data_IF_686809840254
#
_entry.id   IF_686809840254
#
_cell.length_a   1.000
_cell.length_b   1.000
_cell.length_c   1.000
_cell.angle_alpha   90.00
_cell.angle_beta   90.00
_cell.angle_gamma   90.00
#
_symmetry.space_group_name_H-M   'P 1'
#
loop_
_entity.id
_entity.type
_entity.pdbx_description
1 polymer ?
#
# COMPACT_ATOMS: atom_id res chain seq x y z
N UNK A 1 -5.74 20.94 7.30
CA UNK A 1 -4.09 20.17 6.56
C UNK A 1 -4.34 21.11 5.08
N UNK A 2 -3.38 21.54 5.07
CA UNK A 2 -3.04 22.39 4.20
C UNK A 2 -2.09 21.19 2.85
N UNK A 3 -2.33 21.58 1.88
CA UNK A 3 -2.10 21.14 0.54
C UNK A 3 -0.10 20.37 0.62
N UNK A 4 0.57 20.71 1.77
CA UNK A 4 1.49 20.25 1.48
C UNK A 4 1.67 18.79 2.28
N UNK A 5 0.59 19.20 3.27
CA UNK A 5 0.32 18.27 4.59
C UNK A 5 0.08 16.80 4.35
N UNK A 6 -0.58 17.07 3.25
CA UNK A 6 -1.76 16.23 2.71
C UNK A 6 -1.03 15.18 1.46
N UNK A 7 -0.06 16.09 0.84
CA UNK A 7 0.76 15.81 -0.40
C UNK A 7 1.75 14.36 0.72
N UNK A 8 2.39 14.42 1.90
CA UNK A 8 2.93 13.33 2.73
C UNK A 8 2.23 12.32 3.20
N UNK A 9 1.16 12.66 3.11
CA UNK A 9 0.09 10.73 2.98
C UNK A 9 0.03 10.21 1.73
N UNK A 10 0.79 10.79 0.67
CA UNK A 10 -0.02 10.55 -0.38
C UNK A 10 0.94 9.06 -0.88
N UNK A 11 0.82 8.06 -1.32
CA UNK A 11 1.30 6.73 -2.36
C UNK A 11 0.87 7.03 -3.50
N UNK A 12 1.59 7.93 -4.46
CA UNK A 12 0.66 8.13 -6.01
C UNK A 12 0.81 6.77 -6.99
N UNK A 13 -0.18 6.49 -7.10
CA UNK A 13 0.04 5.09 -7.77
C UNK A 13 -0.68 4.61 -9.23
N UNK A 14 -0.27 3.89 -9.99
CA UNK A 14 -0.25 3.70 -10.86
C UNK A 14 0.27 1.97 -11.06
N UNK A 15 -0.65 1.09 -11.26
CA UNK A 15 -0.60 -0.17 -11.01
C UNK A 15 -1.65 -0.96 -12.78
N UNK A 16 -2.20 -0.12 -13.31
CA UNK A 16 -3.07 -0.63 -14.49
C UNK A 16 -2.49 -1.23 -15.05
N UNK A 17 -2.46 -2.47 -15.93
CA UNK A 17 -1.50 -3.69 -16.34
C UNK A 17 -1.29 -2.90 -18.06
N UNK A 18 -1.75 -2.09 -18.38
CA UNK A 18 -1.26 -1.66 -19.41
C UNK A 18 -0.43 -0.05 -19.38
N UNK A 19 0.19 0.22 -18.20
CA UNK A 19 0.99 1.41 -17.82
C UNK A 19 2.67 1.38 -18.71
N UNK A 20 2.51 2.48 -19.21
CA UNK A 20 4.06 2.74 -20.19
C UNK A 20 4.65 3.00 -19.73
N UNK A 21 6.46 3.18 -19.93
CA UNK A 21 7.27 3.55 -19.09
C UNK A 21 7.04 5.12 -19.38
N UNK A 22 6.68 5.67 -20.13
CA UNK A 22 6.41 7.16 -20.05
C UNK A 22 5.03 7.87 -18.96
N UNK A 23 3.86 6.57 -18.75
CA UNK A 23 3.17 6.73 -17.70
C UNK A 23 4.24 6.89 -16.25
N UNK A 24 4.84 5.58 -16.50
CA UNK A 24 5.61 5.97 -14.89
C UNK A 24 6.79 7.07 -14.69
N UNK A 25 7.36 7.81 -15.69
CA UNK A 25 8.01 8.93 -15.71
C UNK A 25 7.07 10.33 -15.30
N UNK A 26 5.76 10.14 -15.80
CA UNK A 26 5.25 10.96 -15.44
C UNK A 26 4.54 11.14 -14.27
N UNK A 27 4.37 9.98 -13.38
CA UNK A 27 3.54 9.44 -12.24
C UNK A 27 5.16 9.80 -11.59
N UNK A 28 6.34 9.73 -11.63
CA UNK A 28 7.17 10.43 -11.07
C UNK A 28 7.62 11.95 -10.66
N UNK A 29 7.58 12.49 -11.99
CA UNK A 29 7.31 13.83 -12.09
C UNK A 29 6.47 14.42 -11.10
N UNK A 30 5.09 14.24 -11.20
CA UNK A 30 4.42 14.46 -10.61
C UNK A 30 4.36 14.39 -8.84
N UNK A 31 4.94 13.09 -8.59
CA UNK A 31 5.05 13.23 -6.98
C UNK A 31 6.36 13.87 -7.05
N UNK A 32 7.40 13.97 -7.84
CA UNK A 32 8.91 15.16 -7.16
C UNK A 32 7.43 16.87 -7.27
N UNK A 33 6.84 17.32 -8.24
CA UNK A 33 6.39 18.25 -8.09
C UNK A 33 5.28 18.82 -7.21
N UNK A 34 4.87 17.77 -6.55
CA UNK A 34 3.80 17.66 -5.48
C UNK A 34 4.18 17.35 -4.13
N UNK A 35 5.46 16.64 -4.31
CA UNK A 35 5.97 16.33 -3.02
C UNK A 35 5.20 15.37 -2.51
N UNK A 36 4.93 14.27 -3.25
CA UNK A 36 3.83 13.03 -2.15
C UNK A 36 4.81 12.42 -1.42
N UNK A 37 4.58 10.99 -0.92
CA UNK A 37 6.07 10.61 0.30
C UNK A 37 6.13 9.43 -0.75
N UNK A 38 5.15 8.51 -1.59
CA UNK A 38 5.88 7.63 -2.82
C UNK A 38 4.83 7.47 -4.12
N UNK A 39 5.88 6.86 -5.14
CA UNK A 39 5.18 6.52 -5.85
C UNK A 39 4.61 4.87 -5.97
N UNK A 40 3.77 4.12 -6.18
CA UNK A 40 3.20 2.92 -6.33
C UNK A 40 3.08 2.28 -7.69
N UNK A 41 4.15 1.36 -7.72
CA UNK A 41 3.83 0.68 -9.56
C UNK A 41 4.45 -0.99 -9.41
N UNK A 42 3.72 -1.60 -10.86
CA UNK A 42 3.93 -2.83 -10.46
C UNK A 42 5.30 -3.39 -10.46
N UNK A 43 5.68 -4.62 -9.98
CA UNK A 43 6.82 -4.98 -9.89
C UNK A 43 8.62 -5.11 -11.16
N UNK A 44 7.46 -5.22 -12.19
CA UNK A 44 8.09 -4.61 -13.51
C UNK A 44 8.73 -3.31 -13.48
N UNK A 45 8.15 -2.41 -13.11
CA UNK A 45 8.02 -0.98 -13.58
C UNK A 45 9.28 -0.31 -11.84
N UNK A 46 9.45 -1.09 -11.04
CA UNK A 46 10.39 -0.81 -9.99
C UNK A 46 11.46 -0.28 -10.29
N UNK A 47 12.44 -0.54 -10.87
CA UNK A 47 13.79 -0.59 -11.57
C UNK A 47 13.79 1.31 -12.21
N UNK A 48 12.82 0.73 -13.27
CA UNK A 48 12.92 1.90 -13.84
C UNK A 48 12.04 3.37 -13.00
N UNK A 49 11.11 3.59 -12.13
CA UNK A 49 10.87 4.21 -11.42
C UNK A 49 12.25 4.60 -10.04
N UNK A 50 12.90 4.14 -9.74
CA UNK A 50 14.22 4.10 -8.73
C UNK A 50 15.25 4.53 -9.78
N UNK A 51 15.67 4.17 -10.54
CA UNK A 51 16.57 4.85 -11.46
C UNK A 51 15.81 6.27 -12.08
N UNK A 52 14.83 6.70 -12.23
CA UNK A 52 14.56 8.23 -12.62
C UNK A 52 14.47 8.73 -12.01
N UNK A 53 13.39 8.32 -10.69
CA UNK A 53 14.00 9.29 -9.10
C UNK A 53 15.42 9.80 -9.04
N UNK A 54 15.95 8.77 -8.85
CA UNK A 54 17.65 8.63 -8.44
C UNK A 54 18.51 10.37 -9.47
N UNK A 55 18.42 9.68 -10.63
CA UNK A 55 18.64 10.44 -11.63
C UNK A 55 17.98 12.05 -11.60
N UNK A 56 17.07 12.28 -11.23
CA UNK A 56 16.38 13.31 -10.57
C UNK A 56 16.53 14.04 -9.02
N UNK A 57 17.49 13.38 -8.81
CA UNK A 57 17.97 13.99 -7.13
C UNK A 57 16.56 13.71 -6.15
N UNK A 58 15.76 13.05 -6.29
CA UNK A 58 14.14 12.98 -5.80
C UNK A 58 14.69 12.03 -4.50
N UNK A 59 13.97 12.96 -3.29
CA UNK A 59 13.47 11.91 -2.23
C UNK A 59 12.33 11.23 -2.12
N UNK A 60 11.70 10.87 -3.34
CA UNK A 60 10.50 9.99 -3.01
C UNK A 60 10.67 8.97 -3.37
N UNK A 61 9.97 7.64 -2.14
CA UNK A 61 10.13 6.14 -1.71
C UNK A 61 9.61 5.40 -2.96
N UNK A 62 10.01 4.23 -3.19
CA UNK A 62 9.38 3.73 -4.72
C UNK A 62 8.26 2.47 -3.79
N UNK A 63 7.35 2.67 -3.83
CA UNK A 63 6.58 1.30 -3.32
C UNK A 63 6.00 0.77 -4.61
N UNK A 64 6.31 -0.73 -4.09
CA UNK A 64 5.61 -2.59 -5.09
C UNK A 64 4.89 -2.97 -4.13
N UNK A 65 3.91 -3.59 -5.15
CA UNK A 65 2.96 -4.49 -4.64
C UNK A 65 3.45 -5.83 -4.85
N UNK A 66 3.01 -7.04 -3.93
CA UNK A 66 3.56 -8.22 -3.69
C UNK A 66 2.27 -9.30 -3.49
N UNK A 67 2.40 -10.33 -5.06
CA UNK A 67 1.17 -11.15 -4.76
C UNK A 67 -0.09 -10.74 -5.30
N UNK A 68 -0.04 -9.70 -5.67
CA UNK A 68 -0.91 -8.75 -6.26
C UNK A 68 -1.96 -9.27 -7.12
N UNK A 69 -3.28 -8.60 -7.76
CA UNK A 69 -4.11 -8.26 -6.81
C UNK A 69 -4.78 -9.35 -6.09
N UNK A 70 -4.39 -10.40 -6.16
CA UNK A 70 -5.26 -11.50 -5.97
C UNK A 70 -5.15 -12.18 -4.24
N UNK A 71 -3.64 -12.25 -4.02
CA UNK A 71 -3.07 -12.75 -3.27
C UNK A 71 -2.89 -14.21 -2.87
N UNK A 72 -3.13 -15.15 -4.10
CA UNK A 72 -3.91 -16.42 -3.66
C UNK A 72 -2.47 -17.04 -4.47
N UNK A 73 -1.24 -16.54 -4.82
CA UNK A 73 0.24 -17.42 -4.98
C UNK A 73 0.50 -17.96 -3.73
N UNK A 74 1.32 -19.24 -3.94
CA UNK A 74 2.09 -19.65 -2.84
C UNK A 74 3.11 -18.83 -2.11
N UNK A 75 3.09 -18.57 -0.78
CA UNK A 75 3.95 -18.06 0.21
C UNK A 75 5.57 -18.02 -0.48
N UNK A 76 6.37 -18.61 -0.89
CA UNK A 76 7.37 -18.88 -1.55
C UNK A 76 7.52 -18.01 -2.93
N UNK A 77 6.27 -17.84 -3.84
CA UNK A 77 6.47 -17.16 -4.74
C UNK A 77 6.53 -15.55 -4.35
N UNK A 78 5.63 -15.35 -2.88
CA UNK A 78 5.73 -13.89 -2.70
C UNK A 78 6.80 -13.64 -2.04
N UNK A 79 7.51 -14.33 -1.83
CA UNK A 79 9.02 -14.26 -0.86
C UNK A 79 10.05 -14.09 -2.03
N UNK A 80 9.95 -14.69 -3.20
CA UNK A 80 10.83 -14.51 -4.58
C UNK A 80 10.30 -13.41 -5.00
N UNK A 81 9.48 -12.86 -5.16
CA UNK A 81 8.71 -11.39 -5.40
C UNK A 81 9.44 -10.14 -4.69
N UNK A 82 9.27 -10.80 -3.67
CA UNK A 82 9.60 -9.31 -2.70
C UNK A 82 10.84 -8.84 -2.56
N UNK A 83 11.72 -10.22 -2.71
CA UNK A 83 13.42 -10.23 -2.55
C UNK A 83 13.67 -9.18 -4.15
N UNK A 84 13.53 -9.97 -5.22
CA UNK A 84 13.08 -9.11 -6.74
C UNK A 84 12.55 -8.10 -6.83
N UNK A 85 11.31 -7.05 -6.10
CA UNK A 85 11.18 -6.03 -5.86
C UNK A 85 12.50 -5.31 -5.25
N UNK A 86 12.67 -5.63 -4.24
CA UNK A 86 13.90 -5.02 -3.12
C UNK A 86 15.26 -5.02 -3.87
N UNK A 87 15.54 -6.13 -4.68
CA UNK A 87 16.59 -5.74 -5.66
C UNK A 87 16.90 -4.64 -6.41
N UNK A 88 15.75 -4.56 -7.66
CA UNK A 88 15.02 -3.86 -8.34
C UNK A 88 14.99 -2.60 -7.51
N UNK A 89 14.74 -1.73 -6.24
CA UNK A 89 14.73 -0.65 -5.64
C UNK A 89 13.62 -0.23 -4.96
N UNK A 90 13.08 -1.27 -4.65
CA UNK A 90 11.88 -1.12 -4.00
C UNK A 90 12.12 -0.68 -2.51
N UNK A 91 11.75 0.30 -1.97
CA UNK A 91 11.77 0.77 -0.68
C UNK A 91 10.65 0.36 0.29
N UNK A 92 9.32 -0.02 -0.49
CA UNK A 92 8.28 -0.45 0.58
C UNK A 92 7.01 -1.14 -0.57
N UNK A 93 7.10 -2.60 -0.49
CA UNK A 93 6.06 -3.44 -0.14
C UNK A 93 4.53 -3.49 0.41
N UNK A 94 3.75 -3.80 -1.05
CA UNK A 94 1.93 -3.41 -0.43
C UNK A 94 1.89 -5.26 -1.07
N UNK A 95 2.07 -5.95 0.02
CA UNK A 95 1.77 -7.34 -0.35
C UNK A 95 0.13 -7.99 -0.17
N UNK A 96 -0.53 -8.78 -0.91
CA UNK A 96 -2.00 -9.43 -0.68
C UNK A 96 -2.00 -10.01 0.21
N UNK A 97 -3.02 -10.46 1.71
CA UNK A 97 -2.65 -11.89 2.43
C UNK A 97 -3.75 -12.91 1.17
N UNK A 98 -3.47 -14.25 1.50
CA UNK A 98 -4.27 -15.60 0.92
C UNK A 98 -5.87 -15.08 1.72
N UNK A 99 -6.16 -14.17 1.15
CA UNK A 99 -8.10 -14.23 1.43
C UNK A 99 -8.70 -15.59 1.84
N UNK A 100 -8.45 -16.66 0.78
CA UNK A 100 -9.11 -17.74 0.99
C UNK A 100 -8.56 -18.96 2.39
N UNK A 101 -7.36 -18.48 2.03
CA UNK A 101 -6.59 -19.10 3.60
C UNK A 101 -7.73 -18.38 4.85
N UNK A 102 -7.88 -16.90 4.88
CA UNK A 102 -8.16 -16.26 6.28
C UNK A 102 -9.64 -16.33 6.12
N UNK A 103 -10.32 -17.04 5.69
CA UNK A 103 -11.54 -17.75 5.37
C UNK A 103 -11.95 -18.73 5.91
N UNK A 104 -11.04 -19.80 5.61
CA UNK A 104 -10.91 -21.23 5.85
C UNK A 104 -10.86 -21.36 7.56
N UNK A 105 -10.35 -20.11 8.00
CA UNK A 105 -9.36 -20.20 9.09
C UNK A 105 -7.98 -20.36 9.75
N UNK A 106 -7.45 -20.92 8.09
CA UNK A 106 -5.81 -21.39 8.39
C UNK A 106 -5.56 -20.12 8.76
N UNK A 107 -5.68 -19.55 9.91
CA UNK A 107 -4.55 -18.30 10.38
C UNK A 107 -3.14 -18.20 10.48
N UNK A 108 -2.99 -19.97 10.87
CA UNK A 108 -1.39 -20.18 11.31
C UNK A 108 -0.48 -19.85 9.49
N UNK A 109 -1.49 -20.34 8.38
CA UNK A 109 -0.54 -19.94 7.35
C UNK A 109 -0.88 -18.44 6.61
N UNK A 110 -1.58 -18.11 7.04
CA UNK A 110 -1.80 -16.40 7.02
C UNK A 110 -1.15 -15.85 7.52
N UNK A 111 -0.82 -15.91 8.90
CA UNK A 111 0.51 -15.28 9.64
C UNK A 111 1.85 -15.57 8.86
N UNK A 112 2.20 -16.90 8.72
CA UNK A 112 3.36 -17.72 7.96
C UNK A 112 3.53 -16.92 6.69
N UNK A 113 2.10 -17.02 5.83
CA UNK A 113 2.58 -15.85 4.81
C UNK A 113 3.30 -14.42 4.45
N UNK A 114 2.40 -14.55 5.64
CA UNK A 114 3.32 -12.61 5.88
C UNK A 114 4.35 -12.58 6.75
N UNK A 115 4.99 -13.39 7.78
CA UNK A 115 6.25 -13.09 7.95
C UNK A 115 7.43 -13.40 7.37
N UNK A 116 6.85 -14.41 6.12
CA UNK A 116 8.26 -14.48 5.19
C UNK A 116 8.20 -13.73 4.66
N UNK A 117 7.50 -13.14 4.11
CA UNK A 117 7.41 -11.20 3.03
C UNK A 117 8.23 -10.57 4.27
N UNK A 118 7.39 -10.02 5.83
CA UNK A 118 8.47 -9.49 6.73
C UNK A 118 9.84 -9.35 6.48
N UNK A 119 10.32 -10.77 6.87
CA UNK A 119 11.51 -10.74 7.14
C UNK A 119 12.72 -10.44 6.15
N UNK A 120 12.05 -10.96 4.97
CA UNK A 120 13.18 -10.57 3.68
C UNK A 120 13.18 -9.25 3.60
N UNK A 121 11.90 -8.59 3.63
CA UNK A 121 11.89 -7.07 3.34
C UNK A 121 12.68 -6.54 4.57
N UNK A 122 12.42 -6.52 5.83
CA UNK A 122 13.26 -6.01 7.11
C UNK A 122 14.59 -6.66 6.74
N UNK A 123 15.20 -7.52 6.50
CA UNK A 123 16.78 -7.75 6.15
C UNK A 123 17.28 -6.69 5.41
N UNK A 124 16.67 -6.16 4.53
CA UNK A 124 17.08 -5.24 2.98
C UNK A 124 16.30 -3.53 3.85
N UNK A 125 16.02 -3.47 4.82
CA UNK A 125 15.15 -1.89 5.40
C UNK A 125 14.27 -1.81 4.71
N UNK A 126 13.47 -2.63 4.23
CA UNK A 126 11.68 -2.32 3.26
C UNK A 126 11.21 -2.89 3.60
N UNK A 127 9.54 -1.69 3.89
CA UNK A 127 8.56 -1.93 5.07
C UNK A 127 7.72 -2.70 4.13
N UNK A 128 6.68 -2.86 4.97
CA UNK A 128 5.46 -4.20 4.41
C UNK A 128 4.50 -3.60 4.95
N UNK A 129 3.34 -3.63 4.27
CA UNK A 129 1.86 -3.26 3.75
C UNK A 129 1.28 -4.16 3.91
N UNK A 130 0.25 -4.63 4.31
CA UNK A 130 -0.52 -5.69 4.33
C UNK A 130 -1.96 -5.51 3.98
N UNK A 131 -2.21 -5.46 2.56
CA UNK A 131 -3.36 -5.23 1.83
C UNK A 131 -4.85 -6.69 2.48
N UNK A 132 -5.37 -6.15 3.24
CA UNK A 132 -6.43 -7.21 3.85
C UNK A 132 -7.17 -7.84 3.02
N UNK A 133 -7.93 -6.95 1.96
CA UNK A 133 -8.95 -6.49 0.93
C UNK A 133 -10.32 -6.32 1.64
N UNK A 134 -10.68 -5.39 2.49
CA UNK A 134 -11.93 -5.76 3.21
C UNK A 134 -12.94 -5.82 2.20
N UNK A 135 -13.67 -5.53 1.56
CA UNK A 135 -14.12 -5.53 0.77
C UNK A 135 -15.14 -7.24 0.56
N UNK A 136 -14.38 -7.98 0.76
CA UNK A 136 -14.43 -9.37 0.50
C UNK A 136 -14.36 -9.61 2.38
N UNK A 137 -14.34 -9.16 3.18
CA UNK A 137 -13.92 -9.86 4.81
C UNK A 137 -15.57 -9.25 5.54
N UNK A 138 -15.78 -9.52 6.45
CA UNK A 138 -16.56 -10.00 7.24
C UNK A 138 -15.80 -8.90 8.71
N UNK A 139 -16.56 -7.86 9.69
CA UNK A 139 -15.93 -7.20 10.41
C UNK A 139 -15.01 -8.24 11.41
N UNK A 140 -15.50 -9.13 11.65
CA UNK A 140 -14.25 -10.01 12.55
C UNK A 140 -13.23 -10.71 11.66
N UNK A 141 -13.58 -11.01 10.41
CA UNK A 141 -12.10 -11.43 9.47
C UNK A 141 -11.02 -9.75 9.59
N UNK A 142 -11.92 -9.01 8.95
CA UNK A 142 -10.50 -7.97 9.03
C UNK A 142 -10.38 -7.36 10.76
N UNK A 143 -10.48 -7.55 11.93
CA UNK A 143 -10.15 -7.63 13.36
C UNK A 143 -9.05 -8.80 12.91
N UNK A 144 -9.14 -9.67 12.45
CA UNK A 144 -8.46 -11.28 12.59
C UNK A 144 -7.14 -11.15 11.56
N UNK A 145 -7.61 -10.60 10.69
CA UNK A 145 -6.31 -9.83 9.40
C UNK A 145 -5.26 -9.24 9.89
N UNK A 146 -6.07 -8.06 10.73
CA UNK A 146 -4.89 -6.73 11.33
C UNK A 146 -4.12 -7.26 12.56
N UNK A 147 -4.90 -8.44 13.25
CA UNK A 147 -3.73 -8.83 14.27
C UNK A 147 -2.56 -10.05 13.68
N UNK A 148 -2.77 -11.04 13.30
CA UNK A 148 -2.07 -11.27 12.36
C UNK A 148 -1.51 -10.61 11.53
N UNK A 149 -1.62 -9.66 10.90
CA UNK A 149 -0.97 -8.77 10.06
C UNK A 149 0.74 -8.19 11.15
N UNK A 150 0.33 -7.96 12.29
CA UNK A 150 0.59 -7.26 13.19
C UNK A 150 1.49 -8.29 14.51
N UNK A 151 0.86 -9.28 14.05
CA UNK A 151 1.50 -10.37 14.75
C UNK A 151 2.95 -10.93 14.23
N UNK A 152 2.70 -10.59 12.76
CA UNK A 152 3.87 -10.95 11.82
C UNK A 152 5.00 -10.19 11.57
N UNK A 153 4.81 -8.84 12.31
CA UNK A 153 5.50 -8.19 12.75
C UNK A 153 5.50 -6.85 11.34
N UNK A 154 4.54 -6.72 10.68
CA UNK A 154 3.76 -6.10 9.21
C UNK A 154 3.91 -4.73 10.00
N UNK A 155 4.81 -3.55 8.84
CA UNK A 155 4.70 -1.99 9.21
C UNK A 155 3.66 -1.38 9.12
N UNK A 156 2.30 -1.99 8.52
CA UNK A 156 1.13 -1.50 8.03
C UNK A 156 0.07 -2.68 7.55
N UNK A 157 -1.12 -2.20 7.79
CA UNK A 157 -2.45 -2.58 7.30
C UNK A 157 -2.83 -2.03 6.25
N UNK A 158 -3.30 -2.32 5.43
CA UNK A 158 -3.95 -1.59 4.00
C UNK A 158 -5.18 -2.37 3.47
N UNK A 159 -6.42 -0.93 3.53
CA UNK A 159 -8.03 -1.67 3.37
C UNK A 159 -7.73 -2.44 2.07
N UNK A 160 -7.28 -2.08 0.39
CA UNK A 160 -7.78 -2.52 -0.80
C UNK A 160 -6.78 -2.11 -1.47
N UNK A 161 -7.13 -3.54 -2.69
CA UNK A 161 -6.24 -3.51 -3.62
C UNK A 161 -6.57 -2.16 -5.07
N UNK A 162 -7.99 -2.06 -5.01
CA UNK A 162 -8.61 -1.26 -5.86
C UNK A 162 -9.39 -2.12 -6.92
N UNK A 163 -8.79 -3.52 -7.06
CA UNK A 163 -9.30 -4.41 -8.13
C UNK A 163 -10.47 -5.49 -7.40
N UNK A 164 -10.62 -5.47 -6.17
CA UNK A 164 -11.87 -5.98 -5.57
C UNK A 164 -13.27 -5.39 -6.37
N UNK A 165 -14.17 -5.72 -5.42
CA UNK A 165 -15.52 -5.29 -5.26
C UNK A 165 -16.00 -3.65 -4.42
N UNK A 166 -15.32 -3.03 -3.19
CA UNK A 166 -15.15 -1.85 -3.22
C UNK A 166 -13.57 -1.38 -2.65
N UNK A 167 -13.48 -0.41 -2.25
CA UNK A 167 -12.49 0.52 -1.47
C UNK A 167 -12.50 0.81 -0.33
N UNK A 168 -11.79 1.90 0.42
CA UNK A 168 -11.67 1.99 1.80
C UNK A 168 -12.93 2.77 2.18
N UNK A 169 -13.16 2.40 3.47
CA UNK A 169 -14.19 3.30 4.43
C UNK A 169 -13.43 4.19 5.34
N UNK A 170 -14.52 4.69 5.86
CA UNK A 170 -14.11 5.10 7.19
C UNK A 170 -14.05 4.29 8.50
N UNK A 171 -15.27 3.65 8.12
CA UNK A 171 -15.59 2.65 9.09
C UNK A 171 -14.45 1.63 8.98
N UNK A 172 -13.98 0.69 8.02
CA UNK A 172 -12.81 0.21 7.92
C UNK A 172 -11.74 0.64 8.43
N UNK A 173 -11.42 2.26 8.32
CA UNK A 173 -9.89 2.40 8.96
C UNK A 173 -10.03 2.97 10.40
N UNK A 174 -11.27 3.02 10.81
CA UNK A 174 -11.41 3.13 12.35
C UNK A 174 -11.35 1.88 13.03
N UNK A 175 -11.84 1.03 12.17
CA UNK A 175 -11.59 -0.72 12.74
C UNK A 175 -10.23 -1.03 13.00
N UNK A 176 -9.31 -1.02 11.16
CA UNK A 176 -8.28 -1.91 11.43
C UNK A 176 -7.35 -0.38 12.42
N UNK A 177 -7.66 1.37 12.60
CA UNK A 177 -6.64 1.79 13.31
C UNK A 177 -6.79 0.93 14.87
N UNK A 178 -8.34 0.70 15.57
CA UNK A 178 -8.40 0.43 16.41
C UNK A 178 -7.63 -0.82 16.64
N UNK A 179 -7.60 -1.77 16.09
CA UNK A 179 -7.20 -3.40 16.39
C UNK A 179 -5.91 -3.25 16.09
N UNK A 180 -5.13 -2.55 15.40
CA UNK A 180 -3.33 -2.39 14.97
C UNK A 180 -2.69 -1.58 16.13
N UNK A 181 -3.46 -0.43 16.68
CA UNK A 181 -2.96 0.38 17.80
C UNK A 181 -2.54 1.59 17.23
N UNK A 182 -1.62 2.15 18.00
CA UNK A 182 -1.06 3.85 17.16
C UNK A 182 0.24 3.44 16.88
N UNK A 183 0.83 2.52 16.96
CA UNK A 183 2.27 2.22 16.65
C UNK A 183 3.00 1.71 15.12
N UNK A 184 1.66 0.79 14.63
CA UNK A 184 1.58 0.08 13.47
C UNK A 184 0.81 1.14 12.44
N UNK A 185 0.74 1.35 10.93
CA UNK A 185 0.65 2.54 10.20
C UNK A 185 -0.71 1.68 9.30
N UNK A 186 -1.94 2.64 9.20
CA UNK A 186 -2.73 2.46 8.53
C UNK A 186 -3.26 3.02 7.16
N UNK A 187 -2.78 2.02 6.11
CA UNK A 187 -3.17 2.90 4.56
C UNK A 187 -4.57 2.90 3.99
N UNK A 188 -5.06 3.47 3.65
CA UNK A 188 -5.99 3.93 3.10
C UNK A 188 -6.17 3.79 1.56
N UNK A 189 -7.08 2.87 0.57
CA UNK A 189 -6.79 2.79 -0.74
C UNK A 189 -7.80 2.49 -0.93
N UNK A 190 -8.01 2.66 -2.52
CA UNK A 190 -9.52 2.54 -3.34
C UNK A 190 -10.70 3.45 -3.55
N UNK A 191 -10.92 3.71 -4.25
CA UNK A 191 -11.92 5.23 -4.21
C UNK A 191 -11.55 6.65 -3.70
N UNK A 192 -10.59 6.71 -3.26
CA UNK A 192 -10.29 8.10 -2.67
C UNK A 192 -9.69 9.29 -3.73
N UNK A 193 -10.84 9.82 -3.81
CA UNK A 193 -10.94 10.42 -5.38
C UNK A 193 -10.68 12.20 -5.19
N UNK A 194 -11.08 12.92 -3.97
CA UNK A 194 -11.16 14.12 -3.74
C UNK A 194 -9.99 14.24 -1.99
N UNK A 195 -9.90 15.59 -1.64
CA UNK A 195 -9.46 16.19 -0.92
C UNK A 195 -10.39 15.53 0.63
N UNK A 196 -11.60 16.17 0.46
CA UNK A 196 -12.29 15.93 1.66
C UNK A 196 -12.15 13.70 1.94
N UNK A 197 -12.38 13.25 1.03
CA UNK A 197 -12.40 11.80 1.07
C UNK A 197 -11.07 11.44 1.55
N UNK A 198 -9.73 12.14 1.00
CA UNK A 198 -8.61 11.46 1.91
C UNK A 198 -8.37 12.18 3.09
N UNK A 199 -9.14 13.43 3.29
CA UNK A 199 -8.90 14.08 4.59
C UNK A 199 -9.96 13.24 5.89
N UNK A 200 -11.05 12.30 5.43
CA UNK A 200 -11.87 11.69 5.76
C UNK A 200 -11.06 10.52 6.88
N UNK A 201 -10.09 10.10 5.98
CA UNK A 201 -9.68 8.48 5.96
C UNK A 201 -8.67 9.10 7.08
N UNK A 202 -8.00 10.36 6.98
CA UNK A 202 -6.66 10.35 8.12
C UNK A 202 -7.34 11.01 9.23
N UNK A 203 -8.46 11.66 9.30
CA UNK A 203 -8.90 11.55 10.62
C UNK A 203 -9.95 10.57 11.44
N UNK A 204 -10.26 9.41 10.37
CA UNK A 204 -10.21 8.08 10.90
C UNK A 204 -9.29 7.05 11.62
N UNK A 205 -7.91 7.46 11.39
CA UNK A 205 -6.80 7.35 11.37
C UNK A 205 -6.20 6.22 10.82
N UNK A 206 -6.09 6.62 9.01
CA UNK A 206 -5.29 6.50 8.10
C UNK A 206 -3.78 7.58 8.25
N UNK A 207 -2.89 6.92 8.53
CA UNK A 207 -1.12 7.60 8.36
C UNK A 207 -0.90 7.11 6.66
N UNK A 208 -1.30 6.37 5.90
CA UNK A 208 -0.95 6.77 4.49
C UNK A 208 -2.23 6.81 3.43
N UNK A 209 -2.53 7.52 2.75
CA UNK A 209 -3.41 7.31 1.08
C UNK A 209 -2.76 6.78 0.66
N UNK A 210 -2.96 5.57 -0.47
CA UNK A 210 -3.04 4.94 -1.89
C UNK A 210 -4.19 5.56 -2.91
N UNK A 211 -3.43 6.27 -3.49
CA UNK A 211 -4.37 7.12 -4.35
C UNK A 211 -3.56 7.20 -5.98
N UNK A 212 -4.21 7.05 -7.31
CA UNK A 212 -3.96 7.78 -8.07
C UNK A 212 -4.31 8.75 -8.69
N UNK A 213 -5.67 9.81 -8.24
CA UNK A 213 -6.02 11.43 -7.91
C UNK A 213 -5.10 12.08 -7.00
N UNK A 214 -3.82 12.04 -6.61
CA UNK A 214 -3.11 12.20 -5.34
C UNK A 214 -2.59 13.75 -6.04
N UNK A 215 -2.73 14.27 -7.42
CA UNK A 215 -2.92 15.55 -8.02
C UNK A 215 -3.59 16.28 -7.78
N UNK A 216 -5.25 15.44 -7.78
CA UNK A 216 -6.64 16.55 -7.45
C UNK A 216 -6.55 16.27 -6.39
N UNK A 217 -6.70 15.64 -5.38
CA UNK A 217 -6.16 15.92 -3.89
C UNK A 217 -5.68 17.11 -3.51
N UNK A 218 -4.60 17.63 -3.71
CA UNK A 218 -3.49 18.31 -3.36
C UNK A 218 -4.22 19.70 -3.97
N UNK A 219 -4.56 19.81 -4.95
CA UNK A 219 -5.34 20.85 -5.77
C UNK A 219 -6.59 21.34 -5.15
N UNK A 220 -7.19 20.30 -4.48
CA UNK A 220 -8.36 20.34 -3.86
C UNK A 220 -8.31 21.43 -2.75
N UNK A 221 -6.91 20.76 -1.89
CA UNK A 221 -6.62 21.11 -0.62
C UNK A 221 -5.75 22.78 -0.53
N UNK A 222 -5.92 23.29 -2.41
CA UNK A 222 -5.68 24.31 -2.04
C UNK A 222 -6.71 25.78 -2.29
N UNK A 223 -7.61 25.13 -2.26
CA UNK A 223 -9.20 26.33 -3.04
C UNK A 223 -9.54 26.48 -1.14
#
# INVERSE_FOLDING_TARGET
MNAREIARYIDHTNLKPYATEEDIKKLCDEAIQYGFYAVCVNPYRVKLAKDYLREKNADVKVASVIGFPLGATPTEVKVFEAKRAIEDGADELDMVINIGALKDKDYDYVRNDIAEVVRVAHEKGAKVKVIIETCYLTEEEKVKACELAKEAGADFVKTSTGFGTGGATVEDVRLMRKTVGPEMGVKASGGIRTYEQALAMIEAGATRIGTSSGVKIVEGASK
#
